data_IF_458625821299
#
_entry.id   IF_458625821299
#
_cell.length_a   1.000
_cell.length_b   1.000
_cell.length_c   1.000
_cell.angle_alpha   90.00
_cell.angle_beta   90.00
_cell.angle_gamma   90.00
#
_symmetry.space_group_name_H-M   'P 1'
#
loop_
_entity.id
_entity.type
_entity.pdbx_description
1 polymer ?
#
# COMPACT_ATOMS: atom_id res chain seq x y z
N UNK A 1 -2.48 -5.04 -17.09
CA UNK A 1 -1.99 -6.55 -17.14
C UNK A 1 -1.05 -6.83 -16.73
N UNK A 2 -0.60 -7.76 -15.44
CA UNK A 2 0.30 -8.12 -14.61
C UNK A 2 1.52 -9.23 -15.31
N UNK A 3 2.82 -8.86 -15.28
CA UNK A 3 3.75 -9.55 -15.84
C UNK A 3 3.91 -10.96 -15.78
N UNK A 4 4.13 -11.95 -16.40
CA UNK A 4 4.31 -13.33 -16.53
C UNK A 4 4.84 -13.29 -15.50
N UNK A 5 6.18 -12.74 -15.15
CA UNK A 5 6.95 -13.21 -14.17
C UNK A 5 6.61 -13.15 -13.04
N UNK A 6 5.32 -12.89 -13.10
CA UNK A 6 5.21 -13.20 -11.23
C UNK A 6 4.31 -14.78 -10.71
N UNK A 7 4.41 -15.89 -12.00
CA UNK A 7 4.55 -16.83 -11.46
C UNK A 7 5.89 -17.35 -11.36
N UNK A 8 7.09 -16.84 -11.23
CA UNK A 8 8.29 -17.30 -10.98
C UNK A 8 8.62 -16.94 -9.43
N UNK A 9 7.80 -16.12 -8.66
CA UNK A 9 7.96 -15.35 -7.85
C UNK A 9 7.45 -16.29 -6.63
N UNK A 10 8.46 -16.32 -5.72
CA UNK A 10 8.17 -17.27 -4.60
C UNK A 10 8.34 -16.55 -3.38
N UNK A 11 7.81 -16.81 -2.23
CA UNK A 11 7.96 -16.35 -0.98
C UNK A 11 9.77 -16.03 -0.38
N UNK A 12 10.50 -17.25 -0.55
CA UNK A 12 11.38 -16.76 0.00
C UNK A 12 12.81 -16.11 -0.73
N UNK A 13 12.47 -15.66 -2.05
CA UNK A 13 13.07 -14.83 -2.52
C UNK A 13 13.04 -13.38 -2.04
N UNK A 14 15.05 -12.96 -2.51
CA UNK A 14 14.94 -11.81 -1.94
C UNK A 14 14.41 -11.08 -2.54
N UNK A 15 13.95 -9.41 -1.86
CA UNK A 15 13.20 -8.56 -2.39
C UNK A 15 13.94 -7.90 -3.65
N UNK A 16 15.14 -7.87 -4.02
CA UNK A 16 16.05 -7.23 -4.80
C UNK A 16 15.72 -8.18 -6.19
N UNK A 17 15.61 -9.66 -5.79
CA UNK A 17 15.83 -10.79 -6.77
C UNK A 17 14.20 -9.97 -7.43
N UNK A 18 13.04 -9.92 -6.49
CA UNK A 18 12.06 -9.98 -7.11
C UNK A 18 11.55 -8.84 -7.82
N UNK A 19 12.42 -7.75 -7.21
CA UNK A 19 12.21 -6.07 -8.02
C UNK A 19 12.57 -6.53 -9.38
N UNK A 20 13.91 -6.89 -9.56
CA UNK A 20 14.76 -7.65 -10.22
C UNK A 20 13.70 -8.10 -11.68
N UNK A 21 13.07 -9.44 -11.13
CA UNK A 21 12.52 -9.99 -12.10
C UNK A 21 10.85 -9.43 -12.28
N UNK A 22 10.51 -8.33 -12.11
CA UNK A 22 9.65 -7.98 -12.41
C UNK A 22 9.87 -6.35 -12.89
N UNK A 23 11.18 -6.03 -13.07
CA UNK A 23 11.61 -5.01 -13.29
C UNK A 23 11.14 -3.37 -12.91
N UNK A 24 11.03 -3.48 -11.42
CA UNK A 24 10.69 -2.48 -10.46
C UNK A 24 11.71 -1.35 -10.29
N UNK A 25 11.28 -0.44 -10.50
CA UNK A 25 11.77 0.85 -10.16
C UNK A 25 11.67 1.22 -8.55
N UNK A 26 12.94 1.66 -8.15
CA UNK A 26 13.00 2.07 -6.65
C UNK A 26 11.96 3.26 -6.87
N UNK A 27 11.05 3.11 -5.85
CA UNK A 27 10.34 4.46 -5.31
C UNK A 27 11.08 5.60 -4.65
N UNK A 28 11.07 7.01 -4.38
CA UNK A 28 12.04 8.30 -3.82
C UNK A 28 11.57 7.84 -2.33
N UNK A 29 10.00 6.97 -1.71
CA UNK A 29 10.37 6.80 -0.67
C UNK A 29 11.39 5.36 -0.47
N UNK A 30 11.73 4.72 -0.99
CA UNK A 30 12.29 3.13 -0.31
C UNK A 30 11.47 2.16 -1.16
N UNK A 31 10.52 2.00 -1.57
CA UNK A 31 10.00 0.95 -2.17
C UNK A 31 10.06 1.10 -3.45
N UNK A 32 9.66 -0.40 -4.11
CA UNK A 32 9.68 -0.46 -5.18
C UNK A 32 8.57 -0.51 -5.95
N UNK A 33 8.35 0.72 -6.81
CA UNK A 33 6.67 0.44 -7.57
C UNK A 33 7.09 0.72 -9.15
N UNK A 34 5.98 0.24 -9.93
CA UNK A 34 6.04 0.38 -11.32
C UNK A 34 4.66 1.92 -11.16
N UNK A 35 4.81 2.46 -12.41
CA UNK A 35 4.02 3.70 -13.07
C UNK A 35 2.79 2.85 -13.26
N UNK A 36 1.93 3.55 -13.51
CA UNK A 36 0.50 3.18 -13.51
C UNK A 36 0.32 2.57 -15.07
N UNK A 37 -0.01 1.34 -15.22
CA UNK A 37 -0.01 0.43 -16.27
C UNK A 37 -1.88 0.17 -16.05
N UNK A 38 -2.54 0.24 -17.10
CA UNK A 38 -4.17 0.18 -17.41
C UNK A 38 -4.33 0.57 -16.18
N UNK A 39 -4.38 1.76 -15.65
CA UNK A 39 -4.90 1.67 -14.04
C UNK A 39 -4.71 1.02 -12.84
N UNK A 40 -3.41 0.28 -13.19
CA UNK A 40 -2.90 -0.66 -11.90
C UNK A 40 -1.62 -0.17 -11.20
N UNK A 41 -1.00 0.09 -10.43
CA UNK A 41 0.18 0.21 -10.00
C UNK A 41 0.64 -1.29 -9.01
N UNK A 42 1.96 -2.09 -9.63
CA UNK A 42 2.68 -3.06 -8.70
C UNK A 42 3.71 -2.01 -7.67
N UNK A 43 3.41 -2.62 -6.67
CA UNK A 43 4.16 -1.83 -5.23
C UNK A 43 4.46 -3.34 -4.62
N UNK A 44 6.50 -3.11 -4.48
CA UNK A 44 6.89 -3.86 -3.60
C UNK A 44 7.55 -3.40 -2.55
N UNK A 45 6.86 -3.46 -1.00
CA UNK A 45 7.37 -3.06 0.27
C UNK A 45 8.37 -4.48 0.41
N UNK A 46 9.58 -3.53 1.23
CA UNK A 46 10.47 -4.73 2.13
C UNK A 46 10.23 -4.01 3.34
N UNK A 47 10.82 -4.87 4.33
CA UNK A 47 10.67 -4.20 5.90
C UNK A 47 11.66 -3.33 5.98
N UNK A 48 10.30 -1.96 6.87
CA UNK A 48 11.39 -1.15 7.02
C UNK A 48 10.65 0.34 6.18
N UNK A 49 10.68 -0.25 4.36
CA UNK A 49 10.58 0.90 3.77
C UNK A 49 8.54 1.66 3.64
N UNK A 50 8.56 2.59 3.37
CA UNK A 50 8.15 3.78 3.71
C UNK A 50 7.16 3.71 2.62
N UNK A 51 5.75 3.67 3.31
CA UNK A 51 5.00 4.32 2.30
C UNK A 51 4.04 5.27 2.83
N UNK A 52 4.61 6.88 2.90
CA UNK A 52 3.74 7.50 2.76
C UNK A 52 2.10 7.83 2.80
N UNK A 53 1.70 8.19 4.26
CA UNK A 53 0.47 8.32 4.24
C UNK A 53 -0.11 9.35 3.29
N UNK A 54 -1.14 8.83 2.58
CA UNK A 54 -1.83 9.75 1.62
C UNK A 54 -3.36 9.49 1.32
N UNK A 55 -3.92 10.23 0.60
CA UNK A 55 -5.74 9.63 -0.01
C UNK A 55 -5.43 9.98 -1.33
N UNK A 56 -6.54 9.44 -1.99
CA UNK A 56 -6.74 10.22 -3.18
C UNK A 56 -8.35 10.41 -3.42
N UNK A 57 -8.52 11.30 -4.54
CA UNK A 57 -9.93 11.41 -5.14
C UNK A 57 -11.19 10.49 -5.44
N UNK A 58 -10.35 9.24 -5.46
CA UNK A 58 -11.28 7.85 -5.97
C UNK A 58 -10.83 6.81 -5.08
N UNK A 59 -11.69 5.63 -5.12
CA UNK A 59 -11.76 4.49 -4.42
C UNK A 59 -10.51 4.18 -4.97
N UNK A 60 -9.49 3.44 -4.10
CA UNK A 60 -8.69 2.30 -4.83
C UNK A 60 -8.68 0.64 -4.36
N UNK A 61 -8.36 -0.02 -4.89
CA UNK A 61 -8.44 -1.78 -4.90
C UNK A 61 -7.09 -1.97 -4.65
N UNK A 62 -6.98 -2.93 -3.43
CA UNK A 62 -6.00 -3.24 -3.40
C UNK A 62 -5.75 -5.03 -3.21
N UNK A 63 -4.94 -5.68 -3.76
CA UNK A 63 -4.77 -7.02 -3.89
C UNK A 63 -3.09 -7.62 -4.15
N UNK A 64 -3.31 -8.05 -2.76
CA UNK A 64 -2.03 -9.01 -2.04
C UNK A 64 -1.57 -10.13 -3.27
N UNK A 65 -0.60 -10.18 -3.58
CA UNK A 65 -0.21 -11.13 -4.56
C UNK A 65 0.64 -11.57 -4.12
N UNK A 66 1.37 -11.69 -3.41
CA UNK A 66 2.73 -12.73 -3.06
C UNK A 66 3.26 -11.95 -1.11
N UNK A 67 4.26 -13.04 -1.02
CA UNK A 67 5.21 -12.40 -0.19
C UNK A 67 4.48 -12.29 1.49
N UNK A 68 4.87 -11.68 2.31
CA UNK A 68 4.58 -12.04 3.66
C UNK A 68 3.14 -10.91 3.49
N UNK A 69 2.39 -10.96 4.52
CA UNK A 69 0.99 -10.38 4.29
C UNK A 69 1.43 -8.92 4.61
N UNK A 70 0.74 -7.74 4.57
CA UNK A 70 0.65 -6.86 4.71
C UNK A 70 -0.44 -5.98 5.64
N UNK A 71 0.22 -5.25 6.25
CA UNK A 71 -0.80 -4.16 7.20
C UNK A 71 -1.23 -3.06 6.63
N UNK A 72 -2.40 -2.99 5.77
CA UNK A 72 -2.88 -1.64 5.44
C UNK A 72 -3.48 -1.01 6.54
N UNK A 73 -3.30 0.43 6.91
CA UNK A 73 -4.17 1.11 7.76
C UNK A 73 -4.80 2.16 7.38
N UNK A 74 -5.87 2.99 7.60
CA UNK A 74 -6.95 3.74 7.12
C UNK A 74 -7.19 4.32 8.09
N UNK A 75 -7.54 5.51 8.00
CA UNK A 75 -8.51 6.64 8.92
C UNK A 75 -9.57 7.15 7.82
N UNK A 76 -10.57 7.18 8.17
CA UNK A 76 -11.93 8.32 7.37
C UNK A 76 -11.62 10.11 8.40
N UNK A 77 -11.20 9.87 9.30
CA UNK A 77 -11.25 11.26 10.14
C UNK A 77 -9.97 12.25 10.60
N UNK A 78 -9.22 11.13 9.96
CA UNK A 78 -7.55 11.56 10.76
C UNK A 78 -7.17 11.54 11.84
N UNK A 79 -7.93 10.59 12.93
CA UNK A 79 -7.47 10.53 13.89
C UNK A 79 -7.88 9.36 14.71
N UNK A 80 -8.55 8.47 14.16
CA UNK A 80 -8.80 7.46 14.41
C UNK A 80 -8.23 6.18 13.18
N UNK A 81 -7.68 5.29 13.57
CA UNK A 81 -7.24 4.81 12.32
C UNK A 81 -7.77 2.84 12.71
N UNK A 82 -7.68 2.37 11.74
CA UNK A 82 -7.48 0.81 11.64
C UNK A 82 -7.23 0.10 10.32
N UNK A 83 -6.42 -0.78 11.09
CA UNK A 83 -5.81 -1.99 10.09
C UNK A 83 -5.88 -2.89 10.02
N UNK A 84 -6.07 -3.90 8.57
CA UNK A 84 -6.47 -4.77 7.52
C UNK A 84 -4.95 -5.36 7.36
N UNK A 85 -4.85 -6.68 7.51
CA UNK A 85 -4.35 -7.42 6.89
C UNK A 85 -4.76 -8.08 5.61
N UNK A 86 -3.74 -7.99 4.74
CA UNK A 86 -4.00 -9.02 3.72
C UNK A 86 -2.71 -9.47 3.27
N UNK A 87 -3.52 -10.86 2.38
CA UNK A 87 -2.71 -11.93 2.67
C UNK A 87 -3.12 -13.22 2.22
N UNK A 88 -2.77 -14.50 2.16
CA UNK A 88 -3.28 -15.42 1.70
C UNK A 88 -4.71 -15.78 1.88
N UNK A 89 -5.27 -15.46 3.34
CA UNK A 89 -6.91 -15.63 3.80
C UNK A 89 -7.67 -14.50 3.27
N UNK A 90 -7.33 -13.49 3.26
CA UNK A 90 -7.76 -12.44 2.74
C UNK A 90 -6.72 -11.00 1.53
N UNK A 91 -7.02 -11.73 0.62
CA UNK A 91 -6.34 -10.89 -0.08
C UNK A 91 -6.68 -9.53 -1.11
N UNK A 92 -7.92 -9.20 -0.50
CA UNK A 92 -8.75 -7.98 -1.02
C UNK A 92 -9.14 -6.89 -0.26
N UNK A 93 -8.89 -5.72 -0.72
CA UNK A 93 -9.92 -4.36 0.01
C UNK A 93 -9.96 -3.47 -0.83
N UNK A 94 -10.60 -2.43 -0.11
CA UNK A 94 -11.11 -1.18 -0.98
C UNK A 94 -10.88 -0.29 -0.03
N UNK A 95 -10.04 0.75 -0.62
CA UNK A 95 -10.27 1.99 0.20
C UNK A 95 -11.09 2.98 -0.40
N UNK A 96 -11.74 3.56 0.37
CA UNK A 96 -12.89 4.57 -0.20
C UNK A 96 -11.94 6.33 -0.32
N UNK A 97 -12.81 6.53 -1.44
CA UNK A 97 -12.19 8.06 -1.57
C UNK A 97 -12.17 8.89 -0.54
N UNK A 98 -11.10 9.39 -0.09
CA UNK A 98 -10.88 10.79 0.82
C UNK A 98 -10.05 10.22 2.18
N UNK A 99 -9.90 8.97 2.03
CA UNK A 99 -9.54 7.89 3.35
C UNK A 99 -7.88 7.91 3.57
N UNK A 100 -7.29 8.32 4.60
CA UNK A 100 -5.86 8.74 4.97
C UNK A 100 -5.90 6.86 4.82
N UNK A 101 -4.36 6.35 4.30
CA UNK A 101 -4.38 5.52 4.45
C UNK A 101 -2.65 5.23 4.26
N UNK A 102 -1.66 4.10 4.59
CA UNK A 102 -0.63 3.41 4.14
C UNK A 102 -0.12 2.15 4.51
N UNK A 103 0.58 1.25 4.64
CA UNK A 103 0.85 -0.02 4.43
C UNK A 103 2.57 -0.17 5.09
N UNK A 104 2.55 -1.67 5.07
CA UNK A 104 3.38 -1.72 5.88
C UNK A 104 3.67 -3.43 5.68
N UNK A 105 5.11 -3.85 4.65
CA UNK A 105 5.36 -5.15 5.21
C UNK A 105 4.85 -5.96 6.23
N UNK A 106 4.47 -7.00 7.18
CA UNK A 106 4.32 -7.76 8.09
C UNK A 106 5.71 -9.17 8.21
N UNK A 107 6.74 -9.04 7.04
CA UNK A 107 7.70 -10.02 6.58
C UNK A 107 8.82 -9.50 5.64
N UNK A 108 9.41 -9.98 5.67
CA UNK A 108 10.22 -9.19 4.29
C UNK A 108 10.52 -8.69 3.83
N UNK A 109 9.33 -9.05 2.62
CA UNK A 109 8.29 -7.83 1.69
C UNK A 109 7.07 -8.55 1.65
N UNK A 110 6.17 -7.64 1.04
CA UNK A 110 5.07 -7.88 0.23
C UNK A 110 4.79 -7.45 -1.20
N UNK A 111 4.26 -7.76 -2.02
CA UNK A 111 4.22 -7.59 -3.28
C UNK A 111 2.34 -7.73 -3.61
N UNK A 112 2.01 -6.44 -3.96
CA UNK A 112 0.54 -5.97 -4.16
C UNK A 112 0.31 -4.87 -5.46
N UNK A 113 -1.09 -4.83 -5.83
CA UNK A 113 -1.36 -4.38 -6.46
C UNK A 113 -2.44 -3.19 -6.48
N UNK A 114 -2.78 -2.20 -6.58
CA UNK A 114 -3.45 -1.25 -6.06
C UNK A 114 -3.76 -0.28 -8.01
N UNK A 115 -5.32 -0.36 -7.69
CA UNK A 115 -5.87 -0.41 -8.76
C UNK A 115 -7.35 0.96 -8.38
N UNK A 116 -7.37 1.47 -9.64
CA UNK A 116 -8.38 2.77 -9.50
C UNK A 116 -9.66 2.33 -10.28
N UNK A 117 -10.66 2.28 -9.90
CA UNK A 117 -12.02 2.14 -10.94
C UNK A 117 -12.28 3.89 -11.40
N UNK A 118 -11.57 5.19 -11.38
CA UNK A 118 -12.22 5.88 -11.99
C UNK A 118 -11.72 5.78 -13.28
N UNK A 119 -12.34 6.27 -13.88
CA UNK A 119 -11.85 6.73 -15.64
C UNK A 119 -10.88 7.87 -15.77
N UNK A 120 -10.83 8.72 -14.92
CA UNK A 120 -9.73 10.20 -14.36
C UNK A 120 -9.23 9.78 -13.63
N UNK A 121 -7.89 10.20 -14.20
CA UNK A 121 -6.76 10.35 -12.85
C UNK A 121 -6.94 11.18 -11.82
N UNK A 122 -6.68 9.89 -10.53
CA UNK A 122 -7.33 10.69 -9.33
C UNK A 122 -6.28 11.35 -8.49
N UNK A 123 -6.13 12.83 -7.61
CA UNK A 123 -5.24 13.43 -7.28
C UNK A 123 -4.95 12.34 -5.96
N UNK A 124 -3.75 12.66 -6.12
CA UNK A 124 -3.74 11.97 -4.18
C UNK A 124 -2.44 13.31 -4.10
N UNK A 125 -3.14 12.90 -2.34
CA UNK A 125 -2.85 14.25 -1.09
C UNK A 125 -1.79 13.32 -0.32
N UNK A 126 -0.89 13.82 0.19
CA UNK A 126 0.66 12.95 0.75
C UNK A 126 0.31 13.74 1.79
N UNK A 127 0.82 13.54 2.59
CA UNK A 127 1.21 13.65 4.42
C UNK A 127 1.74 14.45 4.54
N UNK A 128 2.27 15.26 5.49
CA UNK A 128 3.25 16.01 6.23
C UNK A 128 4.29 14.89 6.49
N UNK A 129 5.69 14.46 6.10
CA UNK A 129 6.64 13.43 6.26
C UNK A 129 6.28 13.13 8.04
N UNK A 130 5.87 13.33 8.81
CA UNK A 130 6.13 13.20 10.24
C UNK A 130 4.75 13.26 11.14
N UNK A 131 3.49 13.53 9.97
CA UNK A 131 2.16 13.20 10.29
C UNK A 131 1.40 11.51 10.18
N UNK A 132 0.46 11.56 11.50
CA UNK A 132 -0.13 10.21 11.76
C UNK A 132 -1.58 10.53 11.94
N UNK A 133 -2.60 9.70 11.97
CA UNK A 133 -3.62 9.40 12.57
C UNK A 133 -3.18 9.85 14.34
N UNK A 134 -3.96 10.74 15.27
CA UNK A 134 -3.94 10.62 16.50
C UNK A 134 -5.46 10.49 16.96
N UNK A 135 -5.32 9.71 17.76
CA UNK A 135 -6.59 9.11 18.59
C UNK A 135 -7.28 10.49 19.12
N UNK A 136 -8.81 10.14 18.73
CA UNK A 136 -9.42 11.66 19.67
C UNK A 136 -8.70 11.40 21.32
N UNK A 137 -8.83 12.34 21.74
CA UNK A 137 -8.53 12.35 23.37
C UNK A 137 -9.64 11.84 23.79
N UNK A 138 -9.79 11.10 24.80
CA UNK A 138 -11.10 10.46 25.64
C UNK A 138 -11.51 11.80 26.57
N UNK A 139 -13.15 11.76 27.17
CA UNK A 139 -13.84 13.11 27.45
C UNK A 139 -12.66 13.55 28.98
N UNK A 140 -12.35 15.09 28.89
CA UNK A 140 -11.70 15.03 29.49
C UNK A 140 -10.09 14.81 30.11
N UNK A 141 -9.68 14.20 28.51
CA UNK A 141 -8.52 13.93 28.87
C UNK A 141 -8.02 14.61 27.29
N UNK A 142 -7.90 16.09 27.50
CA UNK A 142 -6.75 16.64 26.21
C UNK A 142 -5.46 17.07 26.79
N UNK A 143 -4.92 17.14 25.53
CA UNK A 143 -3.19 17.04 26.12
C UNK A 143 -3.07 17.98 25.04
#
# INVERSE_FOLDING_TARGET
MLPQALDDITPDMAITDVAESLCLPRHVDGHFETGKISGQRLVLLGAGDLFAWQRQTAPTSWTWVAGAALALTVSADGHDAQAFHLGSSQKNTTVDALVWHTCETLGYWSLVTIACAASVQPEIEYAAPDWYPRPRCAAGVDN
#
